data_IF_255886808971
#
_entry.id   IF_255886808971
#
_cell.length_a   1.000
_cell.length_b   1.000
_cell.length_c   1.000
_cell.angle_alpha   90.00
_cell.angle_beta   90.00
_cell.angle_gamma   90.00
#
_symmetry.space_group_name_H-M   'P 1'
#
loop_
_entity.id
_entity.type
_entity.pdbx_description
1 polymer ?
#
# COMPACT_ATOMS: atom_id res chain seq x y z
N UNK A 1 24.10 29.22 -14.72
CA UNK A 1 23.33 27.96 -14.36
C UNK A 1 22.97 27.78 -12.68
N UNK A 2 21.75 28.58 -12.55
CA UNK A 2 21.94 28.17 -11.08
C UNK A 2 20.85 26.97 -11.07
N UNK A 3 21.67 25.85 -9.89
CA UNK A 3 21.37 24.69 -9.63
C UNK A 3 19.62 24.63 -8.90
N UNK A 4 18.83 24.02 -9.06
CA UNK A 4 17.55 23.54 -8.50
C UNK A 4 17.65 22.85 -7.62
N UNK A 5 16.94 23.41 -6.30
CA UNK A 5 17.28 22.96 -4.83
C UNK A 5 16.65 21.27 -4.43
N UNK A 6 17.14 20.87 -4.10
CA UNK A 6 16.76 19.16 -3.66
C UNK A 6 15.26 19.40 -2.95
N UNK A 7 15.01 20.39 -1.92
CA UNK A 7 13.67 20.54 -2.03
C UNK A 7 12.21 20.80 -3.02
N UNK A 8 12.79 21.89 -4.33
CA UNK A 8 11.89 21.89 -5.16
C UNK A 8 11.62 20.61 -5.89
N UNK A 9 12.47 19.93 -6.47
CA UNK A 9 12.39 18.63 -6.96
C UNK A 9 11.31 17.78 -6.24
N UNK A 10 11.36 17.73 -4.58
CA UNK A 10 11.23 16.53 -4.39
C UNK A 10 9.23 17.37 -3.73
N UNK A 11 9.03 18.44 -3.59
CA UNK A 11 7.74 19.53 -3.84
C UNK A 11 6.79 19.06 -5.18
N UNK A 12 7.79 19.10 -6.01
CA UNK A 12 6.72 18.40 -7.66
C UNK A 12 6.81 16.97 -7.59
N UNK A 13 7.52 16.16 -7.28
CA UNK A 13 7.03 14.77 -6.95
C UNK A 13 6.21 14.19 -6.37
N UNK A 14 5.81 14.92 -5.17
CA UNK A 14 4.61 14.90 -3.97
C UNK A 14 3.27 15.44 -5.21
N UNK A 15 3.53 16.68 -5.71
CA UNK A 15 2.37 16.74 -6.16
C UNK A 15 1.78 15.98 -7.45
N UNK A 16 3.00 15.63 -8.22
CA UNK A 16 2.54 14.70 -9.40
C UNK A 16 2.19 13.43 -8.71
N UNK A 17 2.53 12.63 -7.38
CA UNK A 17 1.89 11.76 -7.14
C UNK A 17 0.31 11.82 -6.83
N UNK A 18 0.21 13.04 -5.68
CA UNK A 18 -1.44 13.23 -5.85
C UNK A 18 -2.50 13.25 -6.92
N UNK A 19 -1.74 13.77 -7.85
CA UNK A 19 -2.41 13.89 -8.89
C UNK A 19 -2.86 12.80 -10.05
N UNK A 20 -1.62 11.58 -9.71
CA UNK A 20 -2.40 10.60 -10.83
C UNK A 20 -3.15 9.71 -9.44
N UNK A 21 -3.07 9.91 -8.39
CA UNK A 21 -3.84 9.01 -7.72
C UNK A 21 -5.53 9.90 -7.59
N UNK A 22 -5.82 10.90 -7.95
CA UNK A 22 -7.00 11.65 -7.94
C UNK A 22 -7.70 10.75 -9.38
N UNK A 23 -6.84 11.21 -10.26
CA UNK A 23 -7.39 10.83 -11.78
C UNK A 23 -7.39 8.84 -12.03
N UNK A 24 -6.45 7.70 -10.92
CA UNK A 24 -6.91 6.81 -11.35
C UNK A 24 -8.07 6.36 -10.40
N UNK A 25 -7.95 7.00 -9.81
CA UNK A 25 -9.52 6.70 -8.38
C UNK A 25 -10.83 6.89 -9.72
N UNK A 26 -10.94 8.20 -10.33
CA UNK A 26 -12.22 8.20 -11.35
C UNK A 26 -12.27 7.20 -11.94
N UNK A 27 -11.53 6.51 -12.75
CA UNK A 27 -11.26 5.31 -13.80
C UNK A 27 -11.49 3.66 -13.42
N UNK A 28 -11.51 3.54 -11.75
CA UNK A 28 -11.59 2.53 -11.65
C UNK A 28 -12.57 1.97 -10.95
N UNK A 29 -13.22 3.31 -10.96
CA UNK A 29 -15.15 3.38 -10.47
C UNK A 29 -15.66 2.93 -12.03
N UNK A 30 -15.16 3.04 -13.34
CA UNK A 30 -15.91 2.49 -14.34
C UNK A 30 -15.77 1.23 -14.68
N UNK A 31 -14.65 0.56 -14.48
CA UNK A 31 -13.95 -0.84 -14.84
C UNK A 31 -14.26 -1.76 -13.68
N UNK A 32 -14.60 -1.29 -13.22
CA UNK A 32 -14.68 -2.93 -11.62
C UNK A 32 -16.52 -3.02 -11.67
N UNK A 33 -17.22 -2.36 -13.03
CA UNK A 33 -18.37 -3.29 -13.23
C UNK A 33 -19.15 -4.07 -13.98
N UNK A 34 -17.74 -4.36 -14.84
CA UNK A 34 -17.54 -5.58 -15.86
C UNK A 34 -16.89 -6.75 -15.91
N UNK A 35 -16.04 -7.06 -14.78
CA UNK A 35 -15.01 -8.03 -14.31
C UNK A 35 -15.35 -8.94 -13.38
N UNK A 36 -16.70 -10.05 -13.06
CA UNK A 36 -16.84 -10.54 -12.09
C UNK A 36 -16.75 -12.05 -13.36
N UNK A 37 -16.02 -12.10 -13.76
CA UNK A 37 -15.74 -13.67 -14.14
C UNK A 37 -15.66 -14.95 -12.67
N UNK A 38 -16.77 -15.45 -12.66
CA UNK A 38 -16.96 -16.35 -12.16
C UNK A 38 -16.03 -17.92 -12.30
N UNK A 39 -15.09 -18.38 -11.03
CA UNK A 39 -14.59 -19.52 -11.66
C UNK A 39 -14.92 -20.67 -10.74
N UNK A 40 -15.57 -21.28 -10.70
CA UNK A 40 -15.10 -22.49 -9.43
C UNK A 40 -16.64 -22.48 -8.61
N UNK A 41 -18.19 -22.70 -8.98
CA UNK A 41 -19.08 -22.99 -8.88
C UNK A 41 -20.19 -23.88 -9.90
N UNK A 42 -20.38 -24.79 -9.22
CA UNK A 42 -21.05 -25.73 -10.76
C UNK A 42 -22.71 -25.07 -10.96
N UNK A 43 -23.13 -25.01 -12.54
CA UNK A 43 -24.00 -24.33 -12.68
C UNK A 43 -25.34 -24.82 -11.63
N UNK A 44 -25.24 -23.23 -11.12
CA UNK A 44 -27.16 -23.66 -9.97
C UNK A 44 -27.84 -23.30 -10.95
N UNK A 45 -28.60 -24.55 -11.81
CA UNK A 45 -29.62 -24.83 -11.85
C UNK A 45 -30.79 -23.58 -11.68
N UNK A 46 -31.19 -22.61 -12.18
CA UNK A 46 -31.84 -21.96 -11.89
C UNK A 46 -33.16 -22.76 -12.00
N UNK A 47 -33.72 -23.96 -10.98
CA UNK A 47 -34.88 -24.09 -10.75
C UNK A 47 -35.74 -23.01 -10.47
N UNK A 48 -36.53 -22.66 -11.08
CA UNK A 48 -37.68 -22.08 -11.07
C UNK A 48 -38.95 -23.00 -10.32
N UNK A 49 -38.10 -23.33 -9.10
CA UNK A 49 -38.61 -24.32 -8.20
C UNK A 49 -40.34 -23.21 -7.87
N UNK A 50 -41.08 -23.33 -8.57
CA UNK A 50 -42.76 -23.31 -7.88
C UNK A 50 -42.24 -24.27 -6.97
N UNK A 51 -41.80 -23.09 -5.65
CA UNK A 51 -42.29 -23.87 -4.73
C UNK A 51 -43.78 -23.25 -4.18
N UNK A 52 -44.69 -24.59 -4.25
CA UNK A 52 -45.93 -24.42 -3.99
C UNK A 52 -46.18 -24.03 -2.87
N UNK A 53 -45.80 -23.63 -2.22
CA UNK A 53 -46.16 -23.26 -0.87
C UNK A 53 -48.15 -23.45 -0.80
N UNK A 54 -48.54 -24.80 0.05
CA UNK A 54 -49.73 -25.27 -0.11
C UNK A 54 -50.66 -24.55 0.51
N UNK A 55 -51.07 -23.23 -0.12
CA UNK A 55 -52.04 -21.96 0.44
C UNK A 55 -51.86 -20.90 -0.45
N UNK A 56 -50.35 -20.61 -1.58
CA UNK A 56 -50.09 -19.39 -2.08
C UNK A 56 -50.81 -20.09 -3.44
N UNK A 57 -51.81 -19.28 -4.30
CA UNK A 57 -52.16 -18.91 -5.50
C UNK A 57 -51.87 -18.11 -5.88
N UNK A 58 -50.41 -18.43 -6.87
CA UNK A 58 -49.79 -16.80 -7.55
C UNK A 58 -50.73 -16.68 -8.74
N UNK A 59 -51.55 -15.62 -8.09
CA UNK A 59 -52.31 -14.73 -9.35
C UNK A 59 -51.41 -14.04 -10.00
N UNK A 60 -50.86 -13.51 -11.17
CA UNK A 60 -50.55 -13.33 -12.22
C UNK A 60 -51.20 -11.94 -12.24
N UNK A 61 -50.37 -10.21 -12.68
CA UNK A 61 -51.89 -9.29 -12.60
C UNK A 61 -52.44 -9.02 -12.99
N UNK A 62 -52.51 -9.65 -14.78
CA UNK A 62 -53.50 -9.43 -15.51
C UNK A 62 -54.88 -10.26 -15.70
N UNK A 63 -54.55 -11.40 -14.42
CA UNK A 63 -55.14 -12.28 -13.81
C UNK A 63 -56.32 -11.47 -12.94
N UNK A 64 -56.17 -10.74 -12.42
CA UNK A 64 -56.78 -10.04 -10.82
C UNK A 64 -58.23 -9.16 -11.39
N UNK A 65 -58.32 -8.26 -12.58
CA UNK A 65 -59.06 -7.90 -13.29
C UNK A 65 -60.29 -9.18 -13.21
N UNK A 66 -60.09 -10.55 -13.66
CA UNK A 66 -61.22 -11.56 -13.92
C UNK A 66 -61.59 -12.48 -12.67
N UNK A 67 -60.84 -12.16 -11.69
CA UNK A 67 -60.67 -12.56 -10.44
C UNK A 67 -61.54 -11.59 -9.30
N UNK A 68 -62.10 -10.13 -9.45
CA UNK A 68 -62.84 -8.82 -9.05
C UNK A 68 -64.17 -9.38 -9.57
N UNK A 69 -65.53 -9.43 -8.72
CA UNK A 69 -66.60 -8.76 -9.32
C UNK A 69 -66.74 -8.05 -10.50
N UNK A 70 -67.46 -8.31 -11.63
CA UNK A 70 -67.53 -7.61 -12.51
C UNK A 70 -68.68 -6.35 -12.23
N UNK A 71 -68.62 -5.16 -12.37
CA UNK A 71 -69.77 -4.52 -11.77
C UNK A 71 -70.02 -4.14 -13.50
N UNK A 72 -71.51 -4.23 -13.12
CA UNK A 72 -72.41 -4.24 -14.62
C UNK A 72 -73.38 -3.27 -14.77
N UNK A 73 -73.29 -1.93 -15.25
CA UNK A 73 -73.63 -0.62 -14.74
C UNK A 73 -75.21 -1.01 -14.95
N UNK A 74 -75.54 -1.57 -16.00
CA UNK A 74 -77.34 -2.05 -16.52
C UNK A 74 -77.97 -2.93 -15.46
N UNK A 75 -77.04 -3.11 -14.71
CA UNK A 75 -77.81 -4.30 -13.90
C UNK A 75 -78.27 -3.04 -12.63
N UNK A 76 -77.92 -2.32 -12.30
CA UNK A 76 -78.43 -1.18 -11.05
C UNK A 76 -78.84 -0.15 -11.60
N UNK A 77 -79.34 -0.24 -13.28
CA UNK A 77 -80.06 0.95 -13.94
C UNK A 77 -81.70 1.04 -13.49
N UNK A 78 -82.41 1.52 -12.90
CA UNK A 78 -83.72 1.31 -12.77
C UNK A 78 -84.40 2.06 -14.01
N UNK A 79 -85.17 1.04 -14.81
CA UNK A 79 -85.25 1.40 -16.12
C UNK A 79 -86.82 2.01 -16.35
N UNK A 80 -87.80 1.91 -15.31
CA UNK A 80 -88.95 2.19 -14.60
C UNK A 80 -89.05 2.17 -13.21
N UNK A 81 -89.06 4.04 -12.76
CA UNK A 81 -88.82 4.59 -11.14
C UNK A 81 -90.35 4.39 -10.74
N UNK A 82 -90.86 3.94 -11.21
CA UNK A 82 -92.49 3.83 -10.65
C UNK A 82 -93.01 2.23 -10.41
N UNK A 83 -92.47 1.32 -11.14
CA UNK A 83 -92.31 -0.08 -10.92
C UNK A 83 -90.89 -0.54 -10.76
N UNK A 84 -89.75 -0.42 -9.13
CA UNK A 84 -88.71 -1.07 -9.29
C UNK A 84 -88.48 -2.54 -9.40
N UNK A 85 -87.51 -2.86 -9.93
CA UNK A 85 -87.30 -4.41 -9.91
C UNK A 85 -87.11 -4.99 -8.50
N UNK A 86 -88.15 -5.66 -8.01
CA UNK A 86 -88.39 -6.37 -6.71
C UNK A 86 -87.00 -7.02 -6.05
N UNK A 87 -86.34 -6.90 -7.25
CA UNK A 87 -84.70 -7.55 -6.08
C UNK A 87 -83.58 -6.86 -7.41
N UNK A 88 -82.80 -6.28 -6.32
CA UNK A 88 -81.64 -5.52 -6.64
C UNK A 88 -81.11 -6.96 -6.77
N UNK A 89 -79.60 -7.45 -7.73
CA UNK A 89 -78.75 -8.03 -7.53
C UNK A 89 -77.62 -8.00 -6.36
N UNK A 90 -77.78 -8.59 -5.28
CA UNK A 90 -77.26 -8.69 -3.97
C UNK A 90 -76.01 -9.55 -4.65
N UNK A 91 -74.66 -9.24 -3.97
CA UNK A 91 -73.94 -9.63 -4.25
C UNK A 91 -73.88 -11.00 -3.61
N UNK A 92 -73.50 -12.18 -4.03
CA UNK A 92 -73.57 -13.23 -3.42
C UNK A 92 -72.74 -13.54 -2.34
N UNK A 93 -72.83 -14.19 -1.29
CA UNK A 93 -72.03 -14.40 -0.06
C UNK A 93 -70.71 -15.01 -0.58
N UNK A 94 -70.60 -15.93 -1.58
CA UNK A 94 -69.29 -16.47 -2.22
C UNK A 94 -68.67 -15.12 -2.82
N UNK A 95 -69.25 -14.37 -3.26
CA UNK A 95 -68.31 -13.28 -4.41
C UNK A 95 -68.13 -12.22 -3.58
N UNK A 96 -68.48 -11.61 -2.12
CA UNK A 96 -68.34 -11.13 -1.00
C UNK A 96 -67.23 -11.77 -0.07
N UNK A 97 -67.22 -12.88 0.09
CA UNK A 97 -65.89 -14.01 0.53
C UNK A 97 -64.89 -13.36 0.02
N UNK A 98 -65.07 -13.94 -1.44
CA UNK A 98 -63.86 -13.99 -2.38
C UNK A 98 -63.39 -12.05 -2.19
N UNK A 99 -64.17 -11.71 -2.67
CA UNK A 99 -63.74 -10.23 -2.34
C UNK A 99 -62.77 -9.60 -1.10
N UNK A 100 -63.08 -10.10 0.07
CA UNK A 100 -62.62 -10.31 1.34
C UNK A 100 -60.97 -10.67 1.44
N UNK A 101 -61.17 -11.78 0.85
CA UNK A 101 -60.06 -12.94 0.95
C UNK A 101 -58.66 -11.83 0.00
N UNK A 102 -59.41 -11.57 -1.08
CA UNK A 102 -58.57 -10.72 -2.29
C UNK A 102 -57.86 -9.27 -1.72
N UNK A 103 -58.83 -9.03 -0.65
CA UNK A 103 -58.23 -7.60 0.01
C UNK A 103 -57.37 -7.72 1.26
N UNK A 104 -57.93 -8.99 2.17
CA UNK A 104 -56.91 -9.22 3.02
C UNK A 104 -55.22 -10.22 2.82
N UNK A 105 -55.94 -10.99 1.55
CA UNK A 105 -54.72 -11.26 0.98
C UNK A 105 -53.18 -10.14 0.16
N UNK A 106 -54.03 -9.17 -0.32
CA UNK A 106 -53.26 -7.65 -0.78
C UNK A 106 -52.58 -7.47 0.72
N UNK A 107 -53.29 -6.98 1.72
CA UNK A 107 -53.16 -6.24 2.61
C UNK A 107 -51.83 -6.98 3.65
N UNK A 108 -51.94 -8.19 3.29
CA UNK A 108 -50.72 -9.22 4.34
C UNK A 108 -49.44 -9.09 3.11
N UNK A 109 -49.99 -9.02 1.92
CA UNK A 109 -48.51 -8.86 1.04
C UNK A 109 -47.62 -7.95 1.47
N UNK A 110 -48.78 -6.70 1.11
CA UNK A 110 -47.88 -4.74 1.40
C UNK A 110 -47.12 -5.33 2.88
N UNK A 111 -48.07 -5.45 4.17
CA UNK A 111 -46.91 -5.77 5.10
C UNK A 111 -45.42 -6.62 5.10
N UNK A 112 -45.83 -7.75 4.78
CA UNK A 112 -44.41 -8.62 4.91
C UNK A 112 -43.90 -8.08 3.39
N UNK A 113 -43.78 -7.23 2.37
CA UNK A 113 -43.06 -6.81 1.66
C UNK A 113 -42.33 -5.61 2.00
N UNK A 114 -43.40 -4.67 3.19
CA UNK A 114 -42.45 -3.17 3.60
C UNK A 114 -41.40 -3.98 5.08
N UNK A 115 -42.04 -5.01 5.73
CA UNK A 115 -40.43 -5.23 6.84
C UNK A 115 -39.39 -6.48 6.19
N UNK A 116 -39.81 -6.48 5.03
CA UNK A 116 -38.84 -7.32 4.15
C UNK A 116 -37.86 -6.40 3.60
N UNK A 117 -38.67 -4.76 3.26
CA UNK A 117 -37.71 -3.52 3.31
C UNK A 117 -37.30 -3.21 4.26
N UNK A 118 -37.51 -3.10 4.85
CA UNK A 118 -37.18 -2.87 6.53
C UNK A 118 -35.75 -3.76 7.27
N UNK A 119 -35.77 -5.27 6.72
CA UNK A 119 -35.06 -5.97 7.27
C UNK A 119 -33.70 -5.90 6.21
N UNK A 120 -34.12 -5.56 4.44
CA UNK A 120 -33.00 -5.59 4.48
C UNK A 120 -32.14 -4.00 4.27
N UNK A 121 -32.99 -3.01 4.75
CA UNK A 121 -32.38 -1.63 4.83
C UNK A 121 -31.45 -2.21 6.67
N UNK A 122 -31.64 -2.73 7.53
CA UNK A 122 -31.15 -2.74 8.45
C UNK A 122 -29.49 -3.84 8.65
N UNK A 123 -29.66 -4.82 7.36
CA UNK A 123 -28.64 -5.76 7.14
C UNK A 123 -27.63 -4.79 6.02
N UNK A 124 -28.16 -4.02 5.05
CA UNK A 124 -27.04 -3.02 4.87
C UNK A 124 -26.43 -2.14 5.44
N UNK A 125 -26.98 -1.72 6.74
CA UNK A 125 -26.63 -1.22 7.91
C UNK A 125 -25.61 -1.56 7.93
N UNK A 126 -25.43 -2.98 8.75
CA UNK A 126 -24.75 -3.59 9.51
C UNK A 126 -23.84 -4.56 8.65
N UNK A 127 -23.33 -4.52 7.41
CA UNK A 127 -22.55 -4.91 6.63
C UNK A 127 -21.45 -3.81 6.20
N UNK A 128 -22.55 -2.20 6.19
CA UNK A 128 -21.78 -1.31 5.87
C UNK A 128 -21.06 -0.78 6.93
N UNK A 129 -21.24 -0.96 8.59
CA UNK A 129 -20.10 -0.89 9.11
C UNK A 129 -19.52 -2.11 9.61
N UNK A 130 -19.72 -2.98 9.21
CA UNK A 130 -18.22 -4.39 9.08
C UNK A 130 -17.33 -3.77 8.09
N UNK A 131 -17.84 -3.34 7.19
CA UNK A 131 -16.92 -3.50 5.82
C UNK A 131 -16.12 -2.04 6.93
N UNK A 132 -16.57 -0.80 6.98
CA UNK A 132 -16.17 0.32 7.65
C UNK A 132 -15.07 -0.51 8.80
N UNK A 133 -15.25 -1.25 9.54
CA UNK A 133 -14.26 -1.84 10.71
C UNK A 133 -13.19 -2.39 10.29
N UNK A 134 -13.83 -3.41 8.99
CA UNK A 134 -12.42 -4.14 8.51
C UNK A 134 -11.36 -3.17 7.69
N UNK A 135 -12.28 -2.33 6.99
CA UNK A 135 -11.09 -1.10 6.67
C UNK A 135 -10.13 -0.48 7.52
N UNK A 136 -10.62 0.04 8.66
CA UNK A 136 -9.80 0.46 9.58
C UNK A 136 -9.24 -0.94 10.39
N UNK A 137 -9.58 -1.88 10.39
CA UNK A 137 -8.29 -2.65 10.60
C UNK A 137 -7.33 -2.84 9.79
N UNK A 138 -7.67 -2.64 8.68
CA UNK A 138 -6.74 -2.85 7.56
C UNK A 138 -5.43 -2.00 7.57
N UNK A 139 -6.01 -0.46 7.95
CA UNK A 139 -5.28 0.64 8.08
C UNK A 139 -4.09 0.68 9.53
N UNK A 140 -4.98 0.20 10.28
CA UNK A 140 -4.31 0.35 11.79
C UNK A 140 -3.28 -1.12 11.56
N UNK A 141 -3.05 -2.56 10.91
CA UNK A 141 -2.02 -3.23 10.51
C UNK A 141 -0.88 -2.76 9.86
N UNK A 142 -1.61 -1.76 8.54
CA UNK A 142 -0.50 -1.71 7.46
C UNK A 142 0.49 -0.27 8.68
N UNK A 143 -0.28 0.47 9.40
CA UNK A 143 0.52 1.68 10.34
C UNK A 143 1.64 0.51 10.77
N UNK A 144 0.70 -0.40 11.77
CA UNK A 144 1.79 -1.27 13.02
C UNK A 144 3.60 -1.46 11.97
N UNK A 145 2.64 -1.83 10.89
CA UNK A 145 4.21 -2.85 9.76
C UNK A 145 4.57 -1.90 9.16
N UNK A 146 4.73 -0.19 9.07
CA UNK A 146 5.13 0.63 8.88
C UNK A 146 6.17 0.48 9.81
N UNK A 147 5.49 0.79 10.66
CA UNK A 147 6.57 1.30 12.34
C UNK A 147 7.56 -0.20 12.36
N UNK A 148 7.21 -1.04 12.61
CA UNK A 148 8.22 -2.48 11.97
C UNK A 148 9.01 -1.90 11.20
N UNK A 149 8.57 -1.83 10.17
CA UNK A 149 9.69 -1.45 9.13
C UNK A 149 10.92 -0.03 9.62
N UNK A 150 10.17 0.58 9.77
CA UNK A 150 11.49 2.09 10.00
C UNK A 150 12.18 1.82 11.32
N UNK A 151 11.82 1.08 12.09
CA UNK A 151 12.62 0.07 13.18
C UNK A 151 13.51 -0.92 13.32
N UNK A 152 12.96 -1.77 12.11
CA UNK A 152 14.11 -2.66 11.85
C UNK A 152 15.34 -1.80 10.88
N UNK A 153 14.68 -0.92 9.81
CA UNK A 153 15.71 -0.49 9.42
C UNK A 153 16.50 0.83 10.04
N UNK A 154 16.45 1.32 10.93
CA UNK A 154 16.55 2.25 12.14
C UNK A 154 18.14 1.30 12.84
N UNK A 155 17.68 0.01 12.93
CA UNK A 155 18.76 -1.32 13.53
C UNK A 155 19.65 -1.51 12.83
N UNK A 156 19.25 -1.36 11.46
CA UNK A 156 20.38 -1.63 10.39
C UNK A 156 21.60 -0.77 10.08
N UNK A 157 21.07 0.82 10.42
CA UNK A 157 21.47 1.77 10.19
C UNK A 157 22.65 1.88 11.25
N UNK A 158 22.25 1.41 12.62
CA UNK A 158 22.71 2.08 13.79
C UNK A 158 24.05 0.98 13.71
N UNK A 159 23.95 -0.32 13.28
CA UNK A 159 25.09 -1.44 12.98
C UNK A 159 26.25 -1.05 11.89
N UNK A 160 25.15 -0.77 10.67
CA UNK A 160 26.37 -0.03 9.77
C UNK A 160 26.77 0.77 10.28
N UNK A 161 26.59 1.46 11.30
CA UNK A 161 27.38 3.13 11.60
C UNK A 161 28.24 2.98 12.36
N UNK A 162 28.25 1.56 13.56
CA UNK A 162 29.00 0.96 14.54
C UNK A 162 30.11 0.76 13.72
N UNK A 163 29.75 -0.57 12.35
CA UNK A 163 30.88 -1.23 11.59
C UNK A 163 31.93 0.57 11.10
N UNK A 164 31.26 1.60 10.27
CA UNK A 164 31.93 2.17 9.76
C UNK A 164 32.81 3.40 11.09
N UNK A 165 32.72 3.13 11.87
CA UNK A 165 33.21 4.00 13.22
C UNK A 165 34.51 2.61 13.40
N UNK A 166 34.28 1.48 13.53
CA UNK A 166 35.18 0.56 13.93
C UNK A 166 36.32 0.78 12.30
N UNK A 167 36.02 0.68 11.32
CA UNK A 167 37.09 0.89 9.99
C UNK A 167 37.76 2.04 9.84
N UNK A 168 36.58 3.14 10.42
CA UNK A 168 37.84 4.31 10.79
C UNK A 168 38.73 4.46 11.67
N UNK A 169 38.40 3.67 12.73
CA UNK A 169 39.45 3.50 14.06
C UNK A 169 40.24 2.66 13.61
N UNK A 170 40.49 2.00 12.62
CA UNK A 170 41.43 0.86 11.98
C UNK A 170 42.12 1.59 11.07
N UNK A 171 41.60 2.69 9.98
CA UNK A 171 41.84 3.57 8.73
C UNK A 171 43.42 4.16 9.39
N UNK A 172 42.93 4.73 11.04
CA UNK A 172 43.52 5.86 11.96
C UNK A 172 44.91 5.41 12.61
N UNK A 173 44.46 4.17 12.96
CA UNK A 173 45.92 3.62 13.34
C UNK A 173 46.82 3.41 12.80
N UNK A 174 46.62 2.64 11.03
CA UNK A 174 47.18 2.10 10.09
C UNK A 174 47.90 3.52 9.48
N UNK A 175 46.97 4.61 9.24
CA UNK A 175 47.63 6.17 9.34
C UNK A 175 49.07 6.13 10.26
N UNK A 176 48.48 6.75 11.43
CA UNK A 176 49.68 6.58 12.46
C UNK A 176 50.68 6.03 12.38
N UNK A 177 50.63 4.97 12.54
CA UNK A 177 51.59 3.67 12.13
C UNK A 177 52.44 4.09 11.32
N UNK A 178 52.19 4.24 9.64
CA UNK A 178 52.81 4.36 8.75
C UNK A 178 53.76 5.92 9.30
N UNK A 179 53.37 7.09 9.29
CA UNK A 179 53.57 7.76 9.67
C UNK A 179 54.71 7.71 11.01
N UNK A 180 54.44 7.50 11.79
CA UNK A 180 55.57 6.82 12.67
C UNK A 180 57.17 6.41 12.19
N UNK A 181 56.41 5.47 11.15
CA UNK A 181 57.59 4.08 10.93
C UNK A 181 58.19 5.14 9.92
N UNK A 182 57.66 6.32 9.02
CA UNK A 182 58.52 6.93 8.07
C UNK A 182 59.44 7.98 8.91
N UNK A 183 58.86 8.44 10.13
CA UNK A 183 59.50 9.44 11.01
C UNK A 183 61.12 7.95 11.48
N UNK A 184 60.70 7.22 11.76
CA UNK A 184 61.86 6.41 11.99
C UNK A 184 62.85 6.40 11.36
N UNK A 185 62.47 5.65 10.08
CA UNK A 185 62.79 5.60 8.58
C UNK A 185 63.84 6.64 8.31
N UNK A 186 63.33 8.04 8.25
CA UNK A 186 63.82 9.54 8.13
C UNK A 186 65.42 9.43 8.68
N UNK A 187 64.88 9.28 9.87
CA UNK A 187 65.47 9.71 11.18
C UNK A 187 67.00 8.42 10.94
N UNK A 188 66.39 6.92 10.18
CA UNK A 188 67.96 6.15 10.60
C UNK A 188 68.74 6.87 9.79
N UNK A 189 67.69 7.02 8.55
CA UNK A 189 68.63 7.29 7.12
C UNK A 189 69.40 8.65 6.76
N UNK A 190 68.79 9.64 8.20
CA UNK A 190 69.95 10.48 8.24
C UNK A 190 70.96 10.31 9.04
N UNK A 191 71.31 9.61 10.08
CA UNK A 191 71.68 9.00 11.09
C UNK A 191 73.02 8.10 10.44
N UNK A 192 72.24 7.02 8.65
CA UNK A 192 73.63 6.19 7.99
C UNK A 192 74.19 7.93 7.32
N UNK A 193 73.49 8.81 6.57
CA UNK A 193 74.13 9.51 6.37
C UNK A 193 75.56 10.54 6.39
N UNK A 194 74.78 10.76 8.38
CA UNK A 194 75.46 11.38 8.52
C UNK A 194 77.42 10.55 9.46
N UNK A 195 76.81 9.31 9.19
CA UNK A 195 78.22 8.11 9.39
C UNK A 195 78.85 7.98 8.36
N UNK A 196 78.28 7.94 6.98
CA UNK A 196 79.12 7.86 5.58
C UNK A 196 79.98 9.06 5.51
N UNK A 197 79.95 10.13 6.00
CA UNK A 197 80.39 11.77 6.01
C UNK A 197 81.33 11.86 6.83
N UNK A 198 81.12 11.34 8.21
CA UNK A 198 81.76 11.20 9.01
C UNK A 198 83.65 10.03 8.23
N UNK A 199 83.08 9.26 8.12
CA UNK A 199 83.74 7.90 7.35
C UNK A 199 84.30 8.64 6.25
N UNK A 200 83.73 9.53 5.22
CA UNK A 200 84.37 10.02 4.12
C UNK A 200 85.61 11.28 4.64
N UNK A 201 85.31 11.86 5.21
CA UNK A 201 86.12 13.02 5.66
C UNK A 201 87.30 12.47 6.55
N UNK A 202 87.43 10.94 7.66
CA UNK A 202 88.62 10.34 7.99
C UNK A 202 89.55 9.48 7.09
N UNK A 203 88.51 8.92 6.07
CA UNK A 203 89.34 8.46 4.84
C UNK A 203 90.28 10.05 3.94
N UNK A 204 89.72 10.88 3.78
CA UNK A 204 90.20 11.95 2.79
C UNK A 204 91.34 12.66 3.89
N UNK A 205 91.17 12.86 5.66
CA UNK A 205 91.96 12.85 6.18
C UNK A 205 93.83 12.01 6.17
N UNK A 206 93.11 10.93 6.35
CA UNK A 206 94.01 9.76 5.85
C UNK A 206 94.84 9.85 4.59
N UNK A 207 94.10 10.37 4.18
CA UNK A 207 94.48 10.46 2.18
C UNK A 207 95.52 11.98 2.21
N UNK A 208 95.41 12.81 2.61
CA UNK A 208 96.19 13.89 3.31
C UNK A 208 97.10 13.75 4.40
N UNK A 209 97.13 12.93 4.84
CA UNK A 209 98.31 12.52 5.99
C UNK A 209 99.39 12.05 4.86
N UNK A 210 98.83 10.96 4.51
CA UNK A 210 99.91 9.75 3.44
C UNK A 210 100.16 10.73 2.33
N UNK A 211 99.87 11.45 1.83
CA UNK A 211 100.61 12.46 0.87
C UNK A 211 101.54 13.29 1.09
N UNK A 212 101.19 14.03 2.45
CA UNK A 212 102.15 14.81 3.36
C UNK A 212 103.63 13.80 3.88
N UNK A 213 103.06 12.46 3.60
CA UNK A 213 104.13 12.05 4.50
C UNK A 213 105.12 11.60 3.14
N UNK A 214 104.62 10.96 1.63
CA UNK A 214 105.03 10.43 1.07
C UNK A 214 106.09 12.45 0.01
N UNK A 215 105.33 13.09 0.12
CA UNK A 215 105.79 14.61 -0.07
C UNK A 215 107.57 15.08 0.38
N UNK A 216 107.27 14.72 2.26
CA UNK A 216 108.09 14.61 3.03
C UNK A 216 109.45 13.76 2.28
N UNK A 217 108.78 12.35 2.45
CA UNK A 217 109.90 11.25 1.97
C UNK A 217 110.64 11.67 0.69
N UNK A 218 109.69 12.26 -0.09
CA UNK A 218 110.46 12.78 -1.73
C UNK A 218 111.76 13.61 -1.34
N UNK A 219 111.22 15.02 -0.80
CA UNK A 219 111.99 15.38 0.07
C UNK A 219 113.59 14.93 0.32
N UNK A 220 113.50 14.00 1.14
CA UNK A 220 114.53 13.44 1.82
C UNK A 220 115.46 12.47 0.88
N UNK A 221 114.79 12.14 -0.73
CA UNK A 221 115.72 11.04 -1.60
C UNK A 221 115.88 12.53 -2.61
N UNK A 222 116.01 13.35 -2.44
CA UNK A 222 116.76 15.03 -3.40
C UNK A 222 117.72 15.13 -2.73
N UNK A 223 118.75 14.82 -3.11
CA UNK A 223 120.48 15.49 -2.10
C UNK A 223 120.42 16.76 -2.62
N UNK A 224 120.65 17.16 -1.31
CA UNK A 224 121.10 18.64 -1.18
C UNK A 224 122.46 19.11 -1.60
N UNK A 225 122.67 20.11 -2.58
CA UNK A 225 123.31 20.12 -3.63
C UNK A 225 123.49 21.72 -3.15
#
# INVERSE_FOLDING_TARGET
>A
MPRPSLSENAAKRKGEKLAQKTVGAAKSVIETASNLVDTTKKPRKRTTSNASIPTLKFTTPNKVEGQLPQFNPQQYQVSDPLSPPKSMPQVTQSQFVSASRIYDGGMRALQLTGKAFDLTRERFVVEGKKAKTFSAGVQTATAFEKVKGDLTDYQIQLQNNQQKKIELGTAKLRTTTVQSIAVETEKELSEKLAQAQAGAELAQLQTQEKQTKLAEFKLQLTPQV
#
